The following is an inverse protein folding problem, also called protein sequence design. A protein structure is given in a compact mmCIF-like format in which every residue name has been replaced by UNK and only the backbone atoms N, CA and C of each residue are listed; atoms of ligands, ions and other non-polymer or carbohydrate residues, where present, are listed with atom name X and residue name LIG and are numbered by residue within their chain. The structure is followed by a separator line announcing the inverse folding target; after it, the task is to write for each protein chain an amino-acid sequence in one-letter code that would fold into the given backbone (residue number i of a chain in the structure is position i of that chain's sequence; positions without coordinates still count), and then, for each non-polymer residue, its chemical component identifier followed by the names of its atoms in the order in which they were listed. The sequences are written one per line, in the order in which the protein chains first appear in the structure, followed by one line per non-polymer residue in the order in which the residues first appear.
data_IF_611894931796
#
_entry.id   IF_611894931796
#
_cell.length_a   1.000
_cell.length_b   1.000
_cell.length_c   1.000
_cell.angle_alpha   90.00
_cell.angle_beta   90.00
_cell.angle_gamma   90.00
#
_symmetry.space_group_name_H-M   'P 1'
#
loop_
_entity.id
_entity.type
_entity.pdbx_description
1 polymer ?
#
# COMPACT_ATOMS: atom_id res chain seq x y z
N UNK A 1 11.99 -27.46 34.77
CA UNK A 1 12.30 -26.06 34.27
C UNK A 1 11.01 -25.30 33.54
N UNK A 2 10.14 -24.89 34.60
CA UNK A 2 8.86 -24.33 33.99
C UNK A 2 9.18 -22.42 33.69
N UNK A 3 9.20 -22.36 32.29
CA UNK A 3 9.93 -21.05 31.63
C UNK A 3 8.53 -20.11 32.40
N UNK A 4 9.11 -19.09 32.79
CA UNK A 4 8.34 -17.81 33.13
C UNK A 4 7.47 -17.13 31.83
N UNK A 5 6.52 -17.40 31.35
CA UNK A 5 5.63 -16.62 30.38
C UNK A 5 4.72 -15.76 30.90
N UNK A 6 5.15 -14.73 30.59
CA UNK A 6 3.96 -13.55 29.98
C UNK A 6 3.18 -13.38 29.36
N UNK A 7 1.95 -13.23 29.62
CA UNK A 7 0.62 -13.11 28.66
C UNK A 7 0.36 -12.00 28.68
N UNK A 8 0.30 -11.26 27.33
CA UNK A 8 -0.09 -9.64 26.90
C UNK A 8 -1.48 -9.85 26.06
N UNK A 9 -2.68 -9.64 26.06
CA UNK A 9 -3.89 -9.03 24.97
C UNK A 9 -2.64 -8.60 24.18
N UNK A 10 -3.43 -9.13 22.76
CA UNK A 10 -2.83 -7.79 21.50
C UNK A 10 -3.61 -6.57 21.22
N UNK A 11 -2.50 -5.74 20.88
CA UNK A 11 -3.36 -4.41 20.89
C UNK A 11 -4.15 -4.44 19.64
N UNK A 12 -4.90 -3.50 19.79
CA UNK A 12 -6.17 -2.91 18.50
C UNK A 12 -6.01 -3.49 17.35
N UNK A 13 -4.45 -2.82 17.17
CA UNK A 13 -4.12 -2.62 15.74
C UNK A 13 -3.73 -4.00 15.21
N UNK A 14 -3.28 -4.76 15.67
CA UNK A 14 -2.71 -6.07 15.83
C UNK A 14 -3.94 -7.24 15.24
N UNK A 15 -5.12 -7.27 16.16
CA UNK A 15 -6.54 -7.65 15.89
C UNK A 15 -6.96 -7.37 14.71
N UNK A 16 -7.04 -6.37 14.36
CA UNK A 16 -7.64 -5.49 12.90
C UNK A 16 -6.46 -6.33 11.73
N UNK A 17 -5.29 -6.48 11.94
CA UNK A 17 -4.18 -7.06 10.95
C UNK A 17 -4.63 -8.47 10.92
N UNK A 18 -5.02 -8.91 11.63
CA UNK A 18 -4.85 -10.29 11.74
C UNK A 18 -6.41 -10.36 11.38
N UNK A 19 -7.46 -9.71 11.36
CA UNK A 19 -8.89 -9.92 10.51
C UNK A 19 -8.93 -9.34 9.24
N UNK A 20 -8.23 -8.89 8.89
CA UNK A 20 -7.78 -8.82 7.28
C UNK A 20 -6.86 -9.99 6.83
N UNK A 21 -6.32 -9.82 7.41
CA UNK A 21 -5.37 -11.18 7.01
C UNK A 21 -6.07 -12.77 6.97
N UNK A 22 -7.09 -12.93 8.04
CA UNK A 22 -7.52 -13.96 7.53
C UNK A 22 -8.79 -13.74 6.67
N UNK A 23 -9.35 -12.69 5.98
CA UNK A 23 -10.28 -12.88 4.96
C UNK A 23 -9.77 -12.83 3.48
N UNK A 24 -7.89 -12.12 3.34
CA UNK A 24 -7.36 -12.60 2.50
C UNK A 24 -7.04 -14.32 2.43
N UNK A 25 -7.20 -14.98 3.47
CA UNK A 25 -7.14 -16.51 3.11
C UNK A 25 -7.94 -16.78 2.19
N UNK A 26 -9.24 -16.39 2.49
CA UNK A 26 -10.55 -16.77 1.40
C UNK A 26 -10.27 -16.42 0.14
N UNK A 27 -9.28 -15.70 -0.11
CA UNK A 27 -9.32 -15.75 -2.07
C UNK A 27 -8.26 -16.84 -1.92
N UNK A 28 -8.58 -17.13 -3.59
CA UNK A 28 -7.82 -18.18 -3.86
C UNK A 28 -6.59 -17.72 -5.34
N UNK A 29 -5.63 -17.89 -4.37
CA UNK A 29 -4.18 -17.28 -4.84
C UNK A 29 -3.83 -18.02 -5.80
N UNK A 30 -3.31 -17.28 -7.25
CA UNK A 30 -2.67 -17.91 -7.70
C UNK A 30 -0.89 -17.57 -8.05
N UNK A 31 0.16 -17.36 -7.43
CA UNK A 31 1.55 -17.37 -7.66
C UNK A 31 2.20 -17.13 -8.71
N UNK A 32 2.59 -15.98 -9.14
CA UNK A 32 2.82 -15.92 -10.41
C UNK A 32 4.49 -15.39 -9.61
N UNK A 33 5.83 -16.31 -9.90
CA UNK A 33 6.78 -15.67 -9.65
C UNK A 33 8.01 -15.40 -10.89
N UNK A 34 8.28 -14.00 -11.31
CA UNK A 34 9.31 -13.74 -12.31
C UNK A 34 10.65 -13.03 -11.89
N UNK A 35 11.33 -13.17 -12.74
CA UNK A 35 12.68 -12.10 -12.79
C UNK A 35 12.81 -11.20 -13.85
N UNK A 36 13.49 -10.12 -13.20
CA UNK A 36 13.46 -9.06 -14.18
C UNK A 36 14.39 -8.59 -14.17
N UNK A 37 15.42 -8.22 -15.06
CA UNK A 37 16.35 -7.83 -14.86
C UNK A 37 16.44 -5.93 -14.89
N UNK A 38 17.04 -5.34 -13.88
CA UNK A 38 16.70 -4.20 -13.46
C UNK A 38 18.62 -3.26 -14.01
N UNK A 39 19.29 -3.54 -14.44
CA UNK A 39 20.37 -3.26 -14.15
C UNK A 39 20.40 -1.98 -15.23
N UNK A 40 19.91 -1.96 -16.22
CA UNK A 40 19.99 -0.54 -17.17
C UNK A 40 19.07 0.45 -16.07
N UNK A 41 18.18 -0.09 -15.49
CA UNK A 41 17.53 1.23 -15.02
C UNK A 41 18.35 1.34 -13.66
N UNK A 42 18.42 1.04 -13.24
CA UNK A 42 20.02 1.55 -11.84
C UNK A 42 21.15 2.24 -12.46
N UNK A 43 21.34 1.72 -13.45
CA UNK A 43 22.37 2.26 -14.11
C UNK A 43 21.87 3.87 -14.45
N UNK A 44 20.71 3.93 -14.91
CA UNK A 44 20.19 5.19 -15.42
C UNK A 44 19.95 6.11 -13.96
N UNK A 45 19.48 5.72 -12.80
CA UNK A 45 18.91 6.27 -11.92
C UNK A 45 20.56 7.23 -11.01
N UNK A 46 21.59 6.08 -11.16
CA UNK A 46 22.80 6.15 -10.74
C UNK A 46 23.40 7.90 -11.52
N UNK A 47 23.50 7.49 -12.95
CA UNK A 47 23.89 8.64 -13.77
C UNK A 47 22.99 10.24 -13.10
N UNK A 48 22.13 10.00 -13.34
CA UNK A 48 20.99 11.22 -12.95
C UNK A 48 21.57 11.67 -12.06
N UNK A 49 21.62 10.74 -10.69
CA UNK A 49 21.70 11.43 -9.24
C UNK A 49 23.48 12.11 -9.17
N UNK A 50 23.92 11.72 -10.61
CA UNK A 50 25.89 11.95 -10.61
C UNK A 50 25.76 13.63 -10.43
N UNK A 51 24.74 13.23 -11.54
CA UNK A 51 24.74 15.00 -12.52
C UNK A 51 24.05 15.81 -11.82
N UNK A 52 24.20 15.84 -10.71
CA UNK A 52 23.37 16.85 -9.98
C UNK A 52 21.52 16.65 -9.50
N UNK A 53 21.05 15.90 -10.65
CA UNK A 53 19.65 15.16 -10.43
C UNK A 53 18.92 14.88 -9.31
N UNK A 54 17.97 15.17 -9.17
CA UNK A 54 17.23 14.74 -8.19
C UNK A 54 16.70 12.91 -8.41
N UNK A 55 17.66 11.96 -7.59
CA UNK A 55 17.53 10.22 -7.56
C UNK A 55 16.06 10.08 -7.77
N UNK A 56 15.70 9.60 -9.76
CA UNK A 56 14.72 8.73 -9.31
C UNK A 56 14.26 7.90 -8.52
N UNK A 57 12.98 7.86 -7.59
CA UNK A 57 12.21 6.44 -6.62
C UNK A 57 12.57 5.12 -7.35
N UNK A 58 12.99 4.31 -6.98
CA UNK A 58 12.99 2.99 -7.51
C UNK A 58 11.39 2.67 -7.90
N UNK A 59 10.57 2.60 -6.29
CA UNK A 59 9.52 2.40 -6.12
C UNK A 59 8.66 3.18 -6.99
N UNK A 60 8.93 4.32 -7.52
CA UNK A 60 7.59 5.35 -8.44
C UNK A 60 7.84 4.43 -9.60
N UNK A 61 9.19 4.48 -10.18
CA UNK A 61 9.17 3.38 -11.34
C UNK A 61 8.81 2.44 -11.35
N UNK A 62 8.33 1.43 -10.37
CA UNK A 62 8.06 0.32 -10.50
C UNK A 62 6.35 0.74 -10.78
N UNK A 63 5.93 1.37 -9.35
CA UNK A 63 4.52 1.64 -9.63
C UNK A 63 3.74 2.79 -10.86
N UNK A 64 4.79 3.10 -11.65
CA UNK A 64 4.83 3.72 -13.36
C UNK A 64 4.40 2.15 -13.99
N UNK A 65 5.93 1.62 -14.11
CA UNK A 65 5.72 0.40 -14.99
C UNK A 65 4.41 -0.33 -14.90
N UNK A 66 3.61 -0.40 -13.66
CA UNK A 66 2.73 -1.46 -13.18
C UNK A 66 1.54 -0.93 -13.59
N UNK A 67 1.42 0.52 -13.71
CA UNK A 67 0.03 1.31 -13.88
C UNK A 67 0.29 1.20 -15.23
N UNK A 68 0.85 1.50 -16.29
CA UNK A 68 1.02 1.22 -17.30
C UNK A 68 0.70 -0.08 -18.12
N UNK A 69 1.35 -1.23 -17.51
CA UNK A 69 0.86 -2.87 -17.86
C UNK A 69 -0.55 -3.04 -17.35
N UNK A 70 -1.25 -2.60 -16.42
CA UNK A 70 -2.02 -2.62 -16.39
C UNK A 70 -3.31 -1.96 -17.02
N UNK A 71 -3.14 -0.63 -17.58
CA UNK A 71 -3.69 0.30 -18.09
C UNK A 71 -3.94 -0.67 -19.70
N UNK A 72 -3.00 -1.31 -20.20
CA UNK A 72 -3.34 -2.13 -21.36
C UNK A 72 -3.77 -3.34 -21.19
N UNK A 73 -4.14 -3.85 -19.90
CA UNK A 73 -4.95 -4.67 -19.82
C UNK A 73 -5.78 -4.49 -18.20
N UNK A 74 -6.86 -3.91 -18.25
CA UNK A 74 -7.64 -3.68 -17.19
C UNK A 74 -8.31 -4.32 -16.55
N UNK A 75 -8.69 -5.84 -17.02
CA UNK A 75 -9.25 -6.97 -16.57
C UNK A 75 -8.13 -7.30 -15.40
N UNK A 76 -6.73 -7.06 -15.03
CA UNK A 76 -5.91 -7.69 -14.41
C UNK A 76 -6.17 -6.84 -13.14
N UNK A 77 -7.09 -5.91 -12.89
CA UNK A 77 -6.97 -5.00 -11.69
C UNK A 77 -8.94 -5.01 -11.19
N UNK A 78 -9.49 -6.16 -12.23
CA UNK A 78 -10.87 -6.02 -11.79
C UNK A 78 -11.50 -6.79 -10.36
N UNK A 79 -12.30 -5.85 -10.08
CA UNK A 79 -13.17 -6.28 -8.72
C UNK A 79 -14.44 -7.68 -8.85
N UNK A 80 -14.48 -8.71 -8.36
CA UNK A 80 -15.89 -8.95 -8.34
C UNK A 80 -16.55 -8.64 -7.15
N UNK A 81 -17.59 -8.81 -7.81
CA UNK A 81 -19.18 -7.82 -6.66
C UNK A 81 -20.20 -8.98 -6.98
N UNK A 82 -20.52 -10.31 -5.99
CA UNK A 82 -21.54 -11.04 -6.43
C UNK A 82 -21.86 -12.04 -7.69
N UNK A 83 -22.57 -11.67 -8.80
CA UNK A 83 -22.09 -12.46 -10.40
C UNK A 83 -21.27 -11.07 -11.12
N UNK A 84 -21.17 -10.63 -10.69
CA UNK A 84 -20.30 -9.15 -11.51
C UNK A 84 -19.34 -8.74 -11.57
N UNK A 85 -18.44 -8.40 -12.59
CA UNK A 85 -17.09 -8.39 -12.62
C UNK A 85 -16.96 -6.81 -12.62
N UNK A 86 -16.65 -5.72 -11.90
CA UNK A 86 -16.15 -4.67 -12.01
C UNK A 86 -14.71 -3.96 -12.39
N UNK A 87 -14.70 -3.13 -13.56
CA UNK A 87 -13.67 -2.85 -14.31
C UNK A 87 -13.19 -1.30 -14.35
N UNK A 88 -12.20 -0.79 -13.19
CA UNK A 88 -12.04 0.78 -13.72
C UNK A 88 -11.21 1.12 -14.41
N UNK A 89 -11.54 2.27 -15.30
CA UNK A 89 -10.33 2.68 -15.89
C UNK A 89 -9.16 3.91 -15.13
N UNK A 90 -9.45 3.88 -13.95
CA UNK A 90 -8.17 4.47 -13.51
C UNK A 90 -7.65 3.25 -12.88
N UNK A 91 -6.25 3.35 -12.33
CA UNK A 91 -5.95 2.58 -12.26
C UNK A 91 -4.91 3.01 -10.59
N UNK A 92 -5.49 2.91 -9.31
CA UNK A 92 -4.92 2.62 -8.22
C UNK A 92 -4.13 2.37 -7.45
N UNK A 93 -2.59 2.55 -7.25
CA UNK A 93 -1.76 1.26 -6.51
C UNK A 93 -1.99 2.00 -5.25
N UNK A 94 -1.99 1.00 -4.40
CA UNK A 94 -1.31 1.11 -3.04
C UNK A 94 -0.21 0.46 -2.52
N UNK A 95 0.45 1.19 -2.22
CA UNK A 95 1.79 1.00 -1.39
C UNK A 95 2.32 1.14 -0.08
N UNK A 96 3.23 0.20 0.73
CA UNK A 96 3.39 0.78 1.94
C UNK A 96 5.08 1.71 1.96
N UNK A 97 5.09 2.46 2.53
CA UNK A 97 6.11 3.17 2.88
C UNK A 97 6.28 3.06 4.32
N UNK A 98 7.31 3.56 4.41
CA UNK A 98 8.21 3.83 6.20
C UNK A 98 7.82 5.41 6.24
N UNK A 99 7.34 5.56 7.27
CA UNK A 99 6.86 6.98 7.82
C UNK A 99 7.08 6.97 9.38
N UNK A 100 7.86 8.41 10.02
CA UNK A 100 8.34 8.50 11.34
C UNK A 100 6.95 9.00 11.83
N UNK A 101 6.82 7.90 13.68
CA UNK A 101 5.69 8.48 14.05
C UNK A 101 6.23 9.95 14.64
N UNK A 102 5.49 10.41 15.83
CA UNK A 102 5.74 11.53 16.67
C UNK A 102 6.89 11.17 17.67
N UNK A 103 7.56 10.11 18.02
CA UNK A 103 8.15 9.54 18.69
C UNK A 103 9.35 9.39 18.12
N UNK A 104 9.67 9.57 16.71
CA UNK A 104 10.53 8.78 15.53
C UNK A 104 10.89 7.43 15.28
N UNK A 105 9.72 6.91 15.64
CA UNK A 105 9.56 5.15 15.30
C UNK A 105 9.43 4.87 14.04
N UNK A 106 9.64 4.57 13.32
CA UNK A 106 9.25 3.98 11.58
C UNK A 106 8.16 3.22 11.76
N UNK A 107 7.31 3.44 10.71
CA UNK A 107 5.31 2.70 11.01
C UNK A 107 5.53 2.43 9.12
N UNK A 108 5.49 1.47 9.21
CA UNK A 108 5.03 1.24 8.09
C UNK A 108 3.52 1.81 7.81
N UNK A 109 3.38 2.46 6.63
CA UNK A 109 2.14 3.26 6.77
C UNK A 109 1.69 3.56 4.67
N UNK A 110 0.49 2.62 4.62
CA UNK A 110 -0.25 2.56 3.59
C UNK A 110 -0.45 3.63 2.68
N UNK A 111 -0.15 4.30 1.64
CA UNK A 111 -0.82 5.42 0.61
C UNK A 111 -0.94 4.33 -0.26
N UNK A 112 -1.88 5.32 -1.20
CA UNK A 112 -2.59 5.37 -2.06
C UNK A 112 -2.03 6.29 -3.28
N UNK A 113 -1.37 5.55 -4.68
CA UNK A 113 -1.27 6.79 -5.76
C UNK A 113 -2.41 6.29 -6.27
N UNK A 114 -3.57 7.14 -6.92
CA UNK A 114 -4.61 7.57 -7.19
C UNK A 114 -4.43 7.94 -8.79
N UNK A 115 -5.13 6.63 -9.69
CA UNK A 115 -4.95 7.02 -11.40
C UNK A 115 -3.59 7.11 -11.98
N UNK A 116 -2.72 5.92 -11.04
CA UNK A 116 -1.39 5.99 -11.44
C UNK A 116 -1.03 6.04 -13.27
N UNK A 117 -2.18 5.26 -13.54
CA UNK A 117 -1.69 5.00 -14.88
C UNK A 117 -2.08 6.34 -15.87
N UNK A 118 -2.43 7.35 -15.34
CA UNK A 118 -2.92 8.83 -16.22
C UNK A 118 -1.86 9.56 -15.52
N UNK A 119 -0.67 8.77 -14.73
CA UNK A 119 0.41 10.37 -14.22
C UNK A 119 1.47 10.16 -14.92
N UNK A 120 2.49 10.86 -15.17
CA UNK A 120 3.76 10.85 -15.25
C UNK A 120 4.54 10.17 -14.25
N UNK A 121 5.59 9.63 -14.46
CA UNK A 121 6.20 9.25 -13.63
C UNK A 121 6.65 10.38 -12.37
N UNK A 122 7.02 11.52 -12.96
CA UNK A 122 7.11 12.72 -11.99
C UNK A 122 6.45 12.95 -10.72
N UNK A 123 5.05 12.85 -11.25
CA UNK A 123 4.19 13.15 -10.45
C UNK A 123 4.10 11.96 -9.36
N UNK A 124 3.91 10.46 -9.57
CA UNK A 124 4.08 9.39 -8.88
C UNK A 124 5.69 9.63 -7.72
N UNK A 125 6.18 9.97 -8.32
CA UNK A 125 7.70 10.31 -7.75
C UNK A 125 7.19 11.70 -6.27
N UNK A 126 7.16 12.49 -6.73
CA UNK A 126 6.89 13.70 -6.28
C UNK A 126 5.59 13.08 -4.44
N UNK A 127 4.55 12.32 -5.26
CA UNK A 127 3.58 11.99 -4.35
C UNK A 127 4.06 11.22 -3.09
N UNK A 128 5.60 9.95 -3.78
CA UNK A 128 5.74 9.34 -2.40
C UNK A 128 6.92 10.00 -1.59
N UNK A 129 7.03 11.02 -2.39
CA UNK A 129 8.16 11.49 -1.94
C UNK A 129 7.54 12.46 -0.33
N UNK A 130 6.43 13.07 -0.67
CA UNK A 130 5.87 14.20 0.14
C UNK A 130 5.04 12.93 1.02
N UNK A 131 4.60 12.26 0.61
CA UNK A 131 3.88 10.65 1.57
C UNK A 131 4.98 11.20 2.49
N UNK A 132 6.47 10.53 2.01
CA UNK A 132 7.59 9.92 3.47
C UNK A 132 7.14 11.08 4.22
N UNK A 133 7.13 12.73 3.95
CA UNK A 133 7.87 13.74 4.64
C UNK A 133 6.85 14.35 5.60
N UNK A 134 5.41 13.56 5.32
CA UNK A 134 4.29 14.05 6.33
C UNK A 134 4.27 12.81 7.57
N UNK A 135 4.23 13.50 8.54
CA UNK A 135 4.28 12.94 10.41
C UNK A 135 2.95 12.04 9.95
N UNK A 136 2.92 11.04 10.78
CA UNK A 136 1.71 10.56 10.81
C UNK A 136 1.14 10.59 12.40
N UNK A 137 -0.04 11.43 12.14
CA UNK A 137 -0.99 11.52 13.76
C UNK A 137 -1.79 10.70 13.70
N UNK A 138 -1.44 9.60 14.81
CA UNK A 138 -2.49 9.08 15.27
C UNK A 138 -3.24 8.38 14.91
N UNK A 139 -3.36 7.49 13.51
CA UNK A 139 -4.09 6.53 13.00
C UNK A 139 -3.63 5.71 11.78
N UNK A 140 -3.11 4.89 11.56
CA UNK A 140 -2.68 4.14 10.80
C UNK A 140 -3.31 4.29 9.30
N UNK A 141 -4.69 4.96 9.17
CA UNK A 141 -5.19 5.25 8.49
C UNK A 141 -5.10 6.60 7.62
N UNK A 142 -4.62 7.74 8.04
CA UNK A 142 -4.69 8.77 8.18
C UNK A 142 -5.40 9.73 8.31
N UNK A 143 -5.49 10.94 8.74
CA UNK A 143 -6.84 11.70 9.34
C UNK A 143 -8.15 12.39 8.21
N UNK A 144 -7.99 11.22 6.93
CA UNK A 144 -9.18 11.41 6.62
C UNK A 144 -11.10 11.26 6.56
N UNK A 145 -11.54 11.77 6.10
CA UNK A 145 -13.01 11.29 6.06
C UNK A 145 -13.34 10.24 6.52
N UNK A 146 -12.68 9.86 5.67
CA UNK A 146 -12.65 7.72 5.08
C UNK A 146 -11.88 6.97 6.44
N UNK A 147 -10.85 7.44 7.11
CA UNK A 147 -10.25 7.34 8.25
C UNK A 147 -10.81 7.46 9.61
N UNK A 148 -12.19 8.64 10.09
CA UNK A 148 -13.03 8.61 10.83
C UNK A 148 -13.85 7.38 10.71
N UNK A 149 -14.03 7.14 9.27
CA UNK A 149 -15.94 6.03 8.90
C UNK A 149 -14.92 4.68 9.41
N UNK A 150 -13.97 4.43 8.71
CA UNK A 150 -12.93 3.54 8.93
C UNK A 150 -12.87 2.63 10.78
N UNK A 151 -12.23 4.01 11.61
CA UNK A 151 -12.05 3.91 12.67
C UNK A 151 -13.35 3.44 14.05
N UNK A 152 -14.34 4.37 12.99
CA UNK A 152 -15.75 3.86 13.42
C UNK A 152 -16.19 2.60 13.39
N UNK A 153 -16.00 2.25 12.57
CA UNK A 153 -16.50 0.63 12.04
C UNK A 153 -15.65 -0.16 12.53
N UNK A 154 -14.10 0.02 13.13
CA UNK A 154 -13.10 -0.51 13.56
C UNK A 154 -14.03 -1.31 15.15
N UNK A 155 -14.61 -0.02 15.68
CA UNK A 155 -15.17 -0.24 16.93
C UNK A 155 -16.27 -1.28 17.04
N UNK A 156 -17.00 -1.73 16.03
CA UNK A 156 -18.34 -2.41 15.81
C UNK A 156 -17.48 -4.37 16.23
N UNK A 157 -18.64 -4.98 16.71
CA UNK A 157 -18.17 -6.56 16.52
C UNK A 157 -17.65 -7.12 15.56
N UNK A 158 -16.85 -8.36 15.52
CA UNK A 158 -16.39 -8.55 14.33
C UNK A 158 -17.49 -9.38 13.25
N UNK A 159 -18.61 -9.73 13.66
CA UNK A 159 -19.65 -10.19 13.05
C UNK A 159 -20.31 -9.04 12.05
N UNK A 160 -20.62 -7.52 12.91
CA UNK A 160 -21.26 -6.77 12.19
C UNK A 160 -20.19 -5.96 11.05
N UNK A 161 -19.11 -6.44 11.06
CA UNK A 161 -18.12 -5.22 10.36
C UNK A 161 -17.98 -6.52 9.13
N UNK A 162 -18.18 -8.18 9.18
CA UNK A 162 -18.53 -9.00 8.16
C UNK A 162 -19.49 -8.79 6.93
N UNK A 163 -20.52 -8.14 7.59
CA UNK A 163 -21.92 -7.99 6.68
C UNK A 163 -21.72 -6.50 5.93
N UNK A 164 -20.90 -5.88 5.93
CA UNK A 164 -20.75 -4.30 4.90
C UNK A 164 -19.34 -5.15 4.32
#
# INVERSE_FOLDING_TARGET
MGEKCEVRPLDKMRQIILEISSEGKRWNHVHGLMQIDITATRKKISAIKADGGEAPSMTGFIISCLARAIDQNKSMHAIRKGRNVHIFDDVDVSTVIERDDPTGNPVPTSIIIRAANKKPYREIHDEIKKARRQNVSGSVLGESEQAKRTNMLIRLPAFIRKLV
#
